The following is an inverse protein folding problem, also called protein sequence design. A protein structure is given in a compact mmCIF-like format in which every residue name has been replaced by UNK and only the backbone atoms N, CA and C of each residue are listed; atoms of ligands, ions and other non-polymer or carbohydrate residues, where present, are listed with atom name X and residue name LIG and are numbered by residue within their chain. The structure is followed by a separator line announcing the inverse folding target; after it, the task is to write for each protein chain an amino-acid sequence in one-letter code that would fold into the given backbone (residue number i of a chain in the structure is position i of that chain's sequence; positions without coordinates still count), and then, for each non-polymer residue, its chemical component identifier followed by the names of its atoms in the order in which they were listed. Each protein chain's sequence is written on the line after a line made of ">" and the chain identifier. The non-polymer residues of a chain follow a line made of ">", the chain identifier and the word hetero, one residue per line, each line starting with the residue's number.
data_IF_835844079582
#
_entry.id   IF_835844079582
#
_cell.length_a   1.000
_cell.length_b   1.000
_cell.length_c   1.000
_cell.angle_alpha   90.00
_cell.angle_beta   90.00
_cell.angle_gamma   90.00
#
_symmetry.space_group_name_H-M   'P 1'
#
loop_
_entity.id
_entity.type
_entity.pdbx_description
1 polymer ?
#
# COMPACT_ATOMS: atom_id res chain seq x y z
N UNK A 1 1.28 20.32 -4.28
CA UNK A 1 -0.02 20.29 -5.68
C UNK A 1 1.33 19.25 -6.58
N UNK A 2 0.08 18.50 -7.40
CA UNK A 2 1.09 17.89 -8.44
C UNK A 2 1.56 18.58 -9.35
N UNK A 3 2.70 18.05 -9.64
CA UNK A 3 3.47 18.49 -10.45
C UNK A 3 3.17 18.24 -11.87
N UNK A 4 1.73 17.25 -12.68
CA UNK A 4 1.79 17.35 -13.78
C UNK A 4 0.07 17.35 -13.69
N UNK A 5 -1.24 17.74 -14.55
CA UNK A 5 -2.31 18.14 -14.33
C UNK A 5 -3.05 16.63 -13.85
N UNK A 6 -3.99 16.84 -13.04
CA UNK A 6 -4.93 15.49 -12.67
C UNK A 6 -6.55 15.57 -13.22
N UNK A 7 -6.78 16.66 -13.30
CA UNK A 7 -8.46 16.89 -13.80
C UNK A 7 -8.12 16.38 -15.67
N UNK A 8 -7.20 16.08 -16.23
CA UNK A 8 -7.27 16.37 -18.12
C UNK A 8 -7.99 14.85 -18.38
N UNK A 9 -8.85 15.10 -19.22
CA UNK A 9 -9.66 14.21 -19.90
C UNK A 9 -8.41 13.25 -20.59
N UNK A 10 -8.55 12.16 -20.38
CA UNK A 10 -7.29 10.98 -20.73
C UNK A 10 -7.51 10.66 -22.46
N UNK A 11 -6.18 10.98 -23.36
CA UNK A 11 -6.31 10.92 -24.46
C UNK A 11 -6.32 9.56 -24.77
N UNK A 12 -6.83 8.59 -25.88
CA UNK A 12 -6.64 7.17 -26.15
C UNK A 12 -7.25 6.41 -25.35
N UNK A 13 -7.48 5.48 -26.25
CA UNK A 13 -8.16 4.62 -25.47
C UNK A 13 -7.53 3.89 -24.29
N UNK A 14 -6.60 3.27 -24.11
CA UNK A 14 -5.64 2.76 -23.13
C UNK A 14 -6.12 3.51 -21.57
N UNK A 15 -5.90 4.53 -21.49
CA UNK A 15 -6.30 5.78 -20.21
C UNK A 15 -7.50 5.93 -20.53
N UNK A 16 -8.69 5.66 -20.81
CA UNK A 16 -10.23 5.56 -21.02
C UNK A 16 -10.29 3.93 -20.27
N UNK A 17 -9.47 3.24 -20.32
CA UNK A 17 -9.59 2.26 -19.96
C UNK A 17 -9.55 1.62 -18.72
N UNK A 18 -8.57 2.50 -18.33
CA UNK A 18 -7.77 2.33 -17.32
C UNK A 18 -8.81 3.27 -16.07
N UNK A 19 -9.07 4.58 -16.49
CA UNK A 19 -10.29 5.28 -15.69
C UNK A 19 -11.38 3.90 -15.36
N UNK A 20 -11.84 3.69 -16.44
CA UNK A 20 -12.95 3.20 -16.41
C UNK A 20 -12.97 2.16 -15.13
N UNK A 21 -11.88 1.23 -15.32
CA UNK A 21 -11.78 0.87 -14.01
C UNK A 21 -11.54 1.06 -13.19
N UNK A 22 -10.72 2.09 -12.71
CA UNK A 22 -10.11 2.33 -10.96
C UNK A 22 -11.59 3.49 -10.75
N UNK A 23 -12.38 3.75 -11.93
CA UNK A 23 -13.64 4.23 -11.37
C UNK A 23 -14.52 3.47 -10.24
N UNK A 24 -14.97 2.11 -11.37
CA UNK A 24 -15.38 0.87 -10.51
C UNK A 24 -14.81 0.20 -9.40
N UNK A 25 -13.66 -0.33 -9.45
CA UNK A 25 -12.82 -0.58 -8.59
C UNK A 25 -12.88 -0.43 -7.10
N UNK A 26 -12.93 1.45 -7.13
CA UNK A 26 -12.00 2.18 -6.17
C UNK A 26 -13.17 3.36 -5.98
N UNK A 27 -14.45 3.41 -7.01
CA UNK A 27 -15.72 4.35 -6.24
C UNK A 27 -14.76 5.57 -7.43
N UNK A 28 -13.44 5.76 -7.57
CA UNK A 28 -13.08 7.24 -7.86
C UNK A 28 -11.97 6.77 -8.78
N UNK A 29 -11.14 8.07 -9.40
CA UNK A 29 -9.90 8.11 -10.61
C UNK A 29 -8.73 7.92 -9.06
N UNK A 30 -7.57 6.75 -9.20
CA UNK A 30 -6.53 6.71 -8.68
C UNK A 30 -5.39 8.03 -9.44
N UNK A 31 -5.21 8.92 -8.28
CA UNK A 31 -4.11 9.80 -9.21
C UNK A 31 -2.70 9.24 -9.50
N UNK A 32 -2.12 8.32 -9.00
CA UNK A 32 -0.89 7.69 -9.65
C UNK A 32 -1.19 7.29 -11.67
N UNK A 33 -2.70 6.85 -11.69
CA UNK A 33 -2.79 6.11 -13.00
C UNK A 33 -3.33 7.05 -13.75
N UNK A 34 -3.84 8.31 -13.29
CA UNK A 34 -4.08 9.50 -13.90
C UNK A 34 -2.54 10.30 -13.80
N UNK A 35 -1.59 10.43 -13.40
CA UNK A 35 -0.73 11.12 -14.08
C UNK A 35 0.10 10.23 -14.41
N UNK A 36 0.20 9.01 -14.87
CA UNK A 36 0.78 8.00 -15.22
C UNK A 36 0.46 7.98 -17.18
N UNK A 37 -1.24 8.69 -17.14
CA UNK A 37 -1.69 8.36 -18.00
C UNK A 37 -1.09 9.63 -19.28
N UNK A 38 -0.33 10.91 -18.75
CA UNK A 38 0.47 11.63 -19.49
C UNK A 38 1.25 11.19 -20.49
N UNK A 39 1.73 9.94 -20.02
CA UNK A 39 2.88 8.70 -20.98
C UNK A 39 2.41 7.17 -20.87
N UNK A 40 1.67 6.92 -22.27
CA UNK A 40 1.31 5.75 -22.52
C UNK A 40 2.32 4.60 -22.52
N UNK A 41 3.76 4.73 -22.55
CA UNK A 41 4.52 3.59 -22.12
C UNK A 41 4.36 3.28 -20.90
N UNK A 42 4.62 4.46 -20.04
CA UNK A 42 5.01 4.31 -18.39
C UNK A 42 3.38 3.75 -18.08
N UNK A 43 2.37 3.78 -18.41
CA UNK A 43 1.06 3.79 -17.99
C UNK A 43 1.08 2.10 -18.28
N UNK A 44 1.62 1.67 -19.76
CA UNK A 44 1.29 -0.09 -20.11
C UNK A 44 2.21 -0.58 -19.02
N UNK A 45 3.66 -0.22 -18.90
CA UNK A 45 4.50 -0.85 -18.24
C UNK A 45 4.15 -0.74 -16.44
N UNK A 46 3.72 0.18 -16.19
CA UNK A 46 3.35 -0.24 -14.65
C UNK A 46 2.44 -0.97 -14.23
N UNK A 47 1.59 -0.94 -15.30
CA UNK A 47 -0.10 -1.86 -15.36
C UNK A 47 0.12 -3.01 -15.71
N UNK A 48 0.97 -3.02 -16.62
CA UNK A 48 1.46 -4.45 -16.36
C UNK A 48 2.42 -5.05 -15.70
N UNK A 49 3.10 -4.38 -15.15
CA UNK A 49 3.82 -4.85 -13.50
C UNK A 49 2.96 -5.28 -12.48
N UNK A 50 2.15 -4.11 -12.28
CA UNK A 50 0.50 -4.73 -11.29
C UNK A 50 0.12 -5.83 -11.27
N UNK A 51 -0.27 -6.02 -12.86
CA UNK A 51 -0.66 -7.09 -13.01
C UNK A 51 -0.45 -8.44 -12.83
N UNK A 52 1.07 -8.76 -13.51
CA UNK A 52 2.20 -9.76 -13.10
C UNK A 52 2.41 -10.01 -11.80
N UNK A 53 2.25 -9.24 -10.65
CA UNK A 53 2.52 -9.17 -9.17
C UNK A 53 1.40 -10.00 -8.77
N UNK A 54 -0.05 -9.08 -9.16
CA UNK A 54 -1.03 -9.41 -8.38
C UNK A 54 -1.38 -11.06 -8.72
N UNK A 55 -0.65 -11.21 -10.05
CA UNK A 55 -1.13 -12.65 -10.04
C UNK A 55 -0.18 -13.93 -10.00
N UNK A 56 1.30 -13.25 -10.29
CA UNK A 56 1.89 -14.39 -9.99
C UNK A 56 3.00 -14.30 -8.15
N UNK A 57 3.17 -13.34 -7.12
CA UNK A 57 3.42 -13.27 -6.27
C UNK A 57 2.18 -13.43 -4.88
N UNK A 58 2.42 -14.96 -4.71
CA UNK A 58 1.33 -15.52 -3.89
C UNK A 58 1.96 -16.19 -2.90
N UNK A 59 2.96 -16.10 -2.45
CA UNK A 59 3.70 -17.10 -1.14
C UNK A 59 3.84 -16.27 -0.01
N UNK A 60 3.78 -15.29 -0.07
CA UNK A 60 4.20 -14.40 0.99
C UNK A 60 2.44 -14.55 1.64
N UNK A 61 1.94 -14.55 2.82
CA UNK A 61 0.91 -14.18 3.52
C UNK A 61 0.51 -12.91 3.22
N UNK A 62 -1.28 -12.87 2.96
CA UNK A 62 -1.24 -11.63 2.49
C UNK A 62 -1.42 -10.16 3.42
N UNK A 63 -1.21 -10.83 4.65
CA UNK A 63 -1.43 -9.59 6.07
C UNK A 63 -0.07 -9.18 6.06
N UNK A 64 1.01 -9.80 5.97
CA UNK A 64 2.74 -9.95 6.29
C UNK A 64 2.88 -8.77 4.88
N UNK A 65 2.82 -9.42 3.48
CA UNK A 65 2.73 -8.32 2.29
C UNK A 65 2.16 -7.01 2.36
N UNK A 66 0.76 -6.80 3.53
CA UNK A 66 0.28 -5.70 3.23
C UNK A 66 1.28 -4.35 4.45
N UNK A 67 1.56 -5.79 5.39
CA UNK A 67 2.53 -5.26 6.84
C UNK A 67 4.08 -4.01 6.20
N UNK A 68 4.55 -5.69 5.11
CA UNK A 68 5.83 -4.83 4.52
C UNK A 68 5.63 -3.54 3.33
N UNK A 69 4.14 -3.67 2.32
CA UNK A 69 4.04 -1.98 1.66
C UNK A 69 3.45 -1.05 2.53
N UNK A 70 3.17 -1.51 3.47
CA UNK A 70 2.17 0.13 4.28
C UNK A 70 3.35 0.39 4.84
N UNK A 71 4.40 -0.16 5.81
CA UNK A 71 5.83 0.21 6.39
C UNK A 71 6.76 0.84 5.68
N UNK A 72 6.70 0.00 4.23
CA UNK A 72 7.57 1.14 3.33
C UNK A 72 7.36 1.97 2.49
N UNK A 73 5.71 2.21 2.85
CA UNK A 73 4.90 3.63 2.17
C UNK A 73 5.51 4.80 3.22
N UNK A 74 4.86 4.82 4.70
CA UNK A 74 5.13 5.49 5.52
C UNK A 74 6.53 5.59 6.13
N UNK A 75 7.44 5.28 5.42
CA UNK A 75 9.32 5.56 5.90
C UNK A 75 9.38 6.56 4.68
N UNK A 76 8.87 6.02 3.38
CA UNK A 76 9.12 7.12 2.25
C UNK A 76 8.89 8.16 2.64
N UNK A 77 7.41 8.40 3.55
CA UNK A 77 6.76 9.64 3.62
C UNK A 77 5.66 9.89 2.30
N UNK A 78 5.45 9.03 1.23
CA UNK A 78 3.91 8.74 0.45
C UNK A 78 2.79 8.68 1.28
N UNK A 79 2.43 9.95 1.36
CA UNK A 79 0.95 10.51 1.79
C UNK A 79 -0.29 9.56 0.83
N UNK A 80 0.08 9.56 -0.61
CA UNK A 80 -0.99 8.74 -0.98
C UNK A 80 -0.87 7.43 -0.87
N UNK A 81 0.49 6.70 -0.74
CA UNK A 81 0.56 5.00 -0.63
C UNK A 81 0.39 4.69 0.53
N UNK A 82 0.30 5.83 1.72
CA UNK A 82 -0.23 5.57 2.80
C UNK A 82 -1.75 5.36 3.07
N UNK A 83 -2.25 6.87 2.27
CA UNK A 83 -3.62 6.43 2.49
C UNK A 83 -4.33 5.15 1.96
N UNK A 84 -4.15 5.24 0.90
CA UNK A 84 -4.40 3.70 -0.24
C UNK A 84 -4.51 2.48 0.57
N UNK A 85 -2.78 2.24 1.65
CA UNK A 85 -2.68 1.34 2.02
C UNK A 85 -3.41 1.10 3.22
N UNK A 86 -4.18 1.65 3.53
CA UNK A 86 -5.06 1.95 4.78
C UNK A 86 -6.65 1.31 4.48
N UNK A 87 -7.03 1.89 3.40
CA UNK A 87 -8.19 1.32 2.72
C UNK A 87 -8.19 -0.28 2.11
N UNK A 88 -7.08 -0.43 1.44
CA UNK A 88 -6.53 -1.95 1.24
C UNK A 88 -6.60 -2.36 2.41
N UNK A 89 -6.10 -2.21 3.42
CA UNK A 89 -5.66 -3.13 4.69
C UNK A 89 -7.09 -3.40 5.63
N UNK A 90 -7.62 -2.23 5.37
CA UNK A 90 -9.42 -2.06 6.23
C UNK A 90 -10.56 -3.17 5.36
N UNK A 91 -10.05 -3.09 3.81
CA UNK A 91 -11.11 -3.91 3.10
C UNK A 91 -10.48 -5.25 2.54
N UNK A 92 -9.35 -5.85 3.20
CA UNK A 92 -8.87 -6.87 3.33
C UNK A 92 -9.12 -7.68 4.59
N UNK A 93 -9.68 -6.92 5.24
CA UNK A 93 -10.15 -7.50 6.41
C UNK A 93 -8.57 -7.66 7.66
N UNK A 94 -7.79 -7.31 7.42
CA UNK A 94 -6.85 -7.42 8.19
C UNK A 94 -6.81 -6.61 9.49
N UNK A 95 -6.38 -6.76 10.76
CA UNK A 95 -7.04 -6.77 12.07
C UNK A 95 -7.26 -5.00 11.69
N UNK A 96 -8.01 -4.11 12.29
CA UNK A 96 -8.32 -3.16 12.36
C UNK A 96 -7.21 -2.14 13.19
N UNK A 97 -7.17 -2.96 14.83
CA UNK A 97 -5.87 -2.56 15.12
C UNK A 97 -4.61 -2.40 14.91
N UNK A 98 -4.13 -3.47 13.95
CA UNK A 98 -3.03 -3.33 13.29
C UNK A 98 -2.92 -2.19 12.28
N UNK A 99 -3.72 -2.27 11.34
CA UNK A 99 -3.93 -1.70 10.26
C UNK A 99 -3.80 0.23 11.04
N UNK A 100 -4.74 0.38 12.08
CA UNK A 100 -4.12 1.93 12.88
C UNK A 100 -2.68 1.88 13.01
N UNK A 101 -2.14 0.77 13.79
CA UNK A 101 -0.85 1.23 14.56
C UNK A 101 0.27 0.68 13.87
N UNK A 102 0.47 0.23 12.65
CA UNK A 102 1.40 -0.52 11.88
C UNK A 102 2.50 0.65 11.70
N UNK A 103 2.28 2.27 12.04
CA UNK A 103 3.40 3.30 11.74
C UNK A 103 4.08 3.15 13.17
N UNK A 104 3.63 2.46 14.38
CA UNK A 104 4.23 2.43 16.04
C UNK A 104 3.91 0.98 16.27
N UNK A 105 4.50 0.28 15.01
CA UNK A 105 4.43 -0.98 15.70
C UNK A 105 5.65 -1.73 16.76
N UNK A 106 6.62 -1.22 16.93
CA UNK A 106 7.89 -0.69 17.83
C UNK A 106 7.12 -1.31 19.30
N UNK A 107 6.28 -0.09 19.44
CA UNK A 107 5.90 0.40 20.65
C UNK A 107 4.64 -0.91 21.09
N UNK A 108 3.85 -1.54 19.99
CA UNK A 108 2.68 -2.38 20.02
C UNK A 108 2.91 -3.86 20.45
N UNK A 109 2.20 -4.46 21.33
CA UNK A 109 2.18 -5.81 21.40
C UNK A 109 1.49 -6.36 20.01
N UNK A 110 0.43 -5.84 19.31
CA UNK A 110 -0.42 -6.68 18.73
C UNK A 110 0.54 -7.67 17.53
N UNK A 111 1.53 -7.00 17.41
CA UNK A 111 2.75 -8.08 16.17
C UNK A 111 3.25 -9.32 16.77
N UNK A 112 3.03 -10.42 15.72
CA UNK A 112 3.80 -11.54 16.56
C UNK A 112 5.19 -11.23 16.10
N UNK A 113 6.12 -12.44 16.16
CA UNK A 113 7.63 -12.47 15.61
C UNK A 113 8.04 -12.45 14.56
N UNK A 114 6.71 -12.89 13.48
CA UNK A 114 6.46 -13.09 12.04
C UNK A 114 6.34 -11.67 11.83
N UNK A 115 5.40 -10.99 12.12
CA UNK A 115 5.50 -9.48 11.71
C UNK A 115 6.36 -8.81 11.64
N UNK A 116 6.59 -8.51 13.00
CA UNK A 116 8.09 -7.86 13.75
C UNK A 116 9.12 -7.99 12.60
N UNK A 117 9.66 -9.46 12.20
CA UNK A 117 10.82 -9.41 11.30
C UNK A 117 10.13 -8.94 9.91
N UNK A 118 9.04 -8.93 9.34
CA UNK A 118 8.34 -8.73 8.21
C UNK A 118 8.65 -6.93 7.80
N UNK A 119 8.18 -6.89 9.19
CA UNK A 119 8.27 -4.96 9.45
C UNK A 119 9.67 -4.20 9.44
N UNK A 120 10.40 -5.05 10.32
CA UNK A 120 12.08 -4.38 10.50
C UNK A 120 12.51 -4.53 9.08
N UNK A 121 12.43 -5.51 8.23
CA UNK A 121 12.91 -5.87 6.56
C UNK A 121 12.48 -4.63 5.73
N UNK A 122 10.92 -4.67 6.15
CA UNK A 122 10.14 -3.98 5.27
C UNK A 122 11.63 -1.94 5.64
N UNK A 123 11.78 -1.70 6.63
CA UNK A 123 12.50 -0.77 7.40
C UNK A 123 14.05 -0.36 6.80
N UNK A 124 14.40 -1.58 7.07
CA UNK A 124 15.97 -1.80 6.75
C UNK A 124 15.97 -2.16 4.98
N UNK A 125 15.47 -2.40 4.47
CA UNK A 125 15.59 -2.77 3.12
C UNK A 125 14.92 -1.12 2.33
N UNK A 126 14.29 -0.25 3.04
CA UNK A 126 13.45 0.60 2.41
C UNK A 126 14.82 1.54 2.46
N UNK A 127 15.49 1.83 3.66
CA UNK A 127 16.45 2.76 3.56
C UNK A 127 17.80 3.49 2.37
N UNK A 128 18.29 4.37 2.11
CA UNK A 128 19.15 4.32 1.32
C UNK A 128 20.82 4.69 2.35
N UNK A 129 21.76 4.01 2.20
CA UNK A 129 21.60 2.21 1.27
C UNK A 129 20.71 2.02 2.15
N UNK A 130 20.48 0.26 1.45
CA UNK A 130 19.66 -0.60 2.30
C UNK A 130 20.77 -0.87 3.45
N UNK A 131 19.63 -1.65 4.45
CA UNK A 131 21.09 -1.59 6.13
C UNK A 131 20.39 -3.17 6.77
N UNK A 132 19.89 -4.15 5.74
CA UNK A 132 19.60 -5.63 5.98
C UNK A 132 21.00 -6.00 6.73
N UNK A 133 21.36 -6.33 7.82
CA UNK A 133 22.02 -7.03 8.35
C UNK A 133 22.25 -8.92 8.29
N UNK A 134 23.02 -9.20 8.52
CA UNK A 134 23.37 -10.70 8.43
C UNK A 134 22.38 -11.15 9.30
N UNK A 135 22.35 -10.68 10.96
CA UNK A 135 21.34 -10.74 11.53
C UNK A 135 19.65 -11.46 11.01
N UNK A 136 19.33 -9.91 10.98
CA UNK A 136 18.10 -9.76 10.51
C UNK A 136 17.65 -10.99 8.81
N UNK A 137 18.49 -11.06 8.15
CA UNK A 137 18.48 -12.10 7.42
C UNK A 137 18.49 -13.88 7.56
N UNK A 138 19.57 -13.46 8.91
CA UNK A 138 19.11 -15.40 9.85
C UNK A 138 17.77 -15.47 10.16
N UNK A 139 17.56 -14.13 10.79
CA UNK A 139 16.23 -14.45 11.26
C UNK A 139 14.82 -14.49 10.75
N UNK A 140 14.71 -13.94 9.07
CA UNK A 140 14.20 -13.99 7.93
C UNK A 140 14.31 -15.88 7.74
N UNK A 141 15.21 -16.53 7.34
CA UNK A 141 15.73 -17.79 6.97
C UNK A 141 15.07 -18.29 8.41
N UNK A 142 15.26 -18.19 9.68
CA UNK A 142 14.66 -19.00 10.60
C UNK A 142 12.74 -18.96 10.55
N UNK A 143 12.05 -17.87 9.98
CA UNK A 143 10.49 -17.94 9.68
C UNK A 143 9.88 -17.85 8.37
N UNK A 144 10.82 -18.08 7.13
CA UNK A 144 10.35 -18.05 5.69
C UNK A 144 10.99 -18.88 5.24
N UNK A 145 10.29 -19.65 3.92
CA UNK A 145 11.32 -19.96 3.11
C UNK A 145 11.58 -18.92 1.88
N UNK A 146 12.94 -19.77 1.07
CA UNK A 146 13.91 -18.53 0.01
C UNK A 146 12.39 -17.53 -0.59
N UNK A 147 11.57 -18.66 -1.32
CA UNK A 147 10.68 -18.18 -1.96
C UNK A 147 10.02 -16.94 -1.48
N UNK A 148 9.49 -16.99 0.25
CA UNK A 148 9.12 -16.34 0.60
C UNK A 148 9.33 -14.88 0.79
N UNK A 149 10.93 -14.63 1.25
CA UNK A 149 12.00 -14.16 1.28
C UNK A 149 11.74 -13.16 0.22
N UNK A 150 12.48 -13.68 -1.10
CA UNK A 150 12.10 -13.10 -2.52
C UNK A 150 10.79 -12.36 -2.27
N UNK A 151 9.71 -13.21 -2.75
CA UNK A 151 8.40 -12.05 -2.71
C UNK A 151 8.42 -11.39 -2.06
N UNK A 152 9.08 -11.16 -0.57
CA UNK A 152 8.97 -9.96 0.07
C UNK A 152 9.96 -8.95 -0.24
N UNK A 153 11.15 -9.19 -0.58
CA UNK A 153 12.18 -8.17 -1.26
C UNK A 153 11.74 -7.47 -2.30
N UNK A 154 11.14 -8.44 -3.37
CA UNK A 154 9.70 -8.00 -4.22
C UNK A 154 8.97 -7.12 -4.10
N UNK A 155 7.95 -7.26 -2.95
CA UNK A 155 6.76 -6.09 -2.50
C UNK A 155 7.51 -4.95 -1.78
N UNK A 156 8.93 -5.58 -0.80
CA UNK A 156 8.95 -4.09 -0.66
C UNK A 156 9.68 -2.86 -1.73
N UNK A 157 10.50 -3.79 -2.99
CA UNK A 157 11.34 -3.11 -3.76
C UNK A 157 9.89 -2.61 -5.02
N UNK A 158 8.82 -2.90 -5.23
CA UNK A 158 7.99 -2.33 -5.47
C UNK A 158 7.25 -0.88 -5.39
N UNK A 159 7.18 -1.65 -3.99
CA UNK A 159 6.45 0.03 -2.76
C UNK A 159 7.37 0.84 -2.83
N UNK A 160 8.61 0.65 -2.69
CA UNK A 160 9.91 1.68 -3.05
C UNK A 160 9.54 2.18 -4.12
N UNK A 161 9.19 1.60 -5.74
CA UNK A 161 9.03 2.52 -7.10
C UNK A 161 7.44 2.93 -6.61
N UNK A 162 7.02 2.43 -6.34
CA UNK A 162 5.37 3.38 -6.29
C UNK A 162 5.26 4.28 -5.61
N UNK A 163 6.00 4.58 -4.44
CA UNK A 163 6.36 5.84 -3.22
C UNK A 163 6.76 6.63 -3.98
N UNK A 164 7.88 6.31 -4.65
CA UNK A 164 8.70 7.06 -5.40
C UNK A 164 8.10 8.00 -5.90
N UNK A 165 7.73 7.17 -7.22
CA UNK A 165 6.87 7.95 -8.05
C UNK A 165 6.09 8.94 -7.84
N UNK A 166 5.27 8.42 -6.68
CA UNK A 166 4.15 9.32 -6.61
C UNK A 166 4.51 10.38 -5.92
N UNK A 167 5.47 10.50 -5.29
CA UNK A 167 6.48 11.51 -3.84
C UNK A 167 7.03 12.29 -4.66
N UNK A 168 7.71 12.00 -5.81
CA UNK A 168 8.51 12.53 -7.17
C UNK A 168 7.69 13.53 -8.12
N UNK A 169 6.11 12.80 -8.32
CA UNK A 169 5.01 13.98 -8.74
C UNK A 169 4.13 14.58 -8.05
N UNK A 170 4.33 14.80 -7.21
CA UNK A 170 3.80 15.59 -5.38
C UNK A 170 2.36 14.98 -5.50
N UNK A 171 2.08 13.87 -5.76
CA UNK A 171 0.72 13.15 -5.13
C UNK A 171 0.48 13.30 -3.75
N UNK A 172 -0.57 13.23 -3.54
CA UNK A 172 -1.15 13.44 -1.71
C UNK A 172 -2.13 12.54 -1.39
N UNK A 173 -2.42 12.15 -0.64
CA UNK A 173 -3.69 11.55 0.26
C UNK A 173 -4.61 11.96 -0.66
N UNK A 174 -5.63 10.91 -1.19
CA UNK A 174 -7.07 11.27 -1.89
C UNK A 174 -8.32 11.19 -0.57
N UNK A 175 -7.88 10.81 0.38
CA UNK A 175 -9.28 10.53 1.42
C UNK A 175 -9.78 8.98 1.43
N UNK A 176 -9.09 7.92 1.05
CA UNK A 176 -9.41 7.05 0.95
C UNK A 176 -9.40 6.17 2.14
N UNK A 177 -8.57 6.42 3.37
CA UNK A 177 -8.76 6.20 4.65
C UNK A 177 -10.23 6.51 5.61
N UNK A 178 -10.86 7.86 4.95
CA UNK A 178 -11.86 8.40 5.46
C UNK A 178 -13.22 7.81 5.24
N UNK A 179 -13.37 7.03 4.03
CA UNK A 179 -14.36 6.40 3.55
C UNK A 179 -14.48 4.91 4.51
N UNK A 180 -13.27 4.54 5.12
CA UNK A 180 -13.54 3.36 6.00
C UNK A 180 -13.90 3.55 7.81
N UNK A 181 -13.54 5.24 7.60
CA UNK A 181 -14.10 5.36 9.11
C UNK A 181 -15.00 5.78 9.12
N UNK A 182 -16.22 6.07 7.81
CA UNK A 182 -17.58 6.83 7.79
C UNK A 182 -18.73 5.87 8.34
N UNK A 183 -18.33 4.28 7.82
CA UNK A 183 -19.12 3.78 8.58
C UNK A 183 -19.37 2.67 9.93
N UNK A 184 -18.26 2.93 10.12
CA UNK A 184 -17.76 2.66 11.70
C UNK A 184 -18.54 4.11 12.87
N UNK A 185 -18.17 5.27 12.41
CA UNK A 185 -19.16 5.96 13.34
C UNK A 185 -20.53 6.35 13.03
N UNK A 186 -21.20 5.77 12.09
CA UNK A 186 -22.93 5.59 12.35
C UNK A 186 -23.06 4.69 12.87
N UNK A 187 -22.59 3.13 13.16
CA UNK A 187 -22.80 2.03 13.69
C UNK A 187 -22.90 2.49 15.45
N UNK A 188 -21.83 3.04 15.68
CA UNK A 188 -21.55 3.76 17.53
C UNK A 188 -22.52 4.67 17.86
N UNK A 189 -22.72 5.45 16.89
CA UNK A 189 -23.88 6.78 17.24
C UNK A 189 -25.25 6.28 17.23
N UNK A 190 -25.73 5.15 16.22
CA UNK A 190 -26.97 4.67 16.28
C UNK A 190 -27.58 3.46 17.61
N UNK A 191 -26.64 3.12 18.23
CA UNK A 191 -26.92 2.37 19.46
C UNK A 191 -27.31 2.79 21.14
N UNK A 192 -27.53 4.25 21.04
CA UNK A 192 -27.79 5.33 21.86
C UNK A 192 -28.78 5.91 21.92
N UNK A 193 -30.26 5.75 21.23
CA UNK A 193 -31.00 6.45 22.03
C UNK A 193 -32.76 5.17 21.74
N UNK A 194 -32.60 4.25 22.77
CA UNK A 194 -34.36 4.15 23.50
C UNK A 194 -33.91 4.15 25.28
N UNK A 195 -34.56 5.44 25.24
CA UNK A 195 -34.58 5.44 26.94
C UNK A 195 -35.91 5.76 26.96
N UNK A 196 -36.82 4.84 27.41
CA UNK A 196 -38.52 5.35 27.48
C UNK A 196 -38.53 6.89 28.48
#
# INVERSE_FOLDING_TARGET
>A
MAHVPLDTEPMGTIPRLARTYTKRRFGQMVEPMQAASHHSGVLVAVGALETAVEKGWKKLDPTLRWLAIQRSAMLIGCSWCTDFGYFEGMNAGIDPQKVRNVGRWHESELYDERERVVLEYAERATMVPAQVSDDLAERLHRQFSDAEIVELAGWVALENLRSRFNAGLGLHSQGFAEQCEIPMSRKENGAGLTVT
#
